data_IF_398839041622
#
_entry.id   IF_398839041622
#
_cell.length_a   1.000
_cell.length_b   1.000
_cell.length_c   1.000
_cell.angle_alpha   90.00
_cell.angle_beta   90.00
_cell.angle_gamma   90.00
#
_symmetry.space_group_name_H-M   'P 1'
#
loop_
_entity.id
_entity.type
_entity.pdbx_description
1 polymer ?
#
# COMPACT_ATOMS: atom_id res chain seq x y z
N UNK A 1 10.76 15.84 6.18
CA UNK A 1 11.24 16.77 5.65
C UNK A 1 12.02 15.74 4.89
N UNK A 2 11.90 15.91 3.65
CA UNK A 2 12.83 15.38 2.41
C UNK A 2 13.96 16.22 2.40
N UNK A 3 15.13 16.48 3.23
CA UNK A 3 16.64 17.01 3.14
C UNK A 3 17.84 15.79 3.49
N UNK A 4 18.57 15.98 2.76
CA UNK A 4 20.02 15.09 2.72
C UNK A 4 20.21 13.90 2.86
N UNK A 5 20.04 13.19 1.43
CA UNK A 5 21.16 12.08 1.34
C UNK A 5 20.77 12.09 -0.43
N UNK A 6 21.89 11.85 -0.63
CA UNK A 6 22.13 11.56 -2.46
C UNK A 6 22.13 9.59 -2.26
N UNK A 7 20.97 9.57 -1.94
CA UNK A 7 20.04 8.29 -3.32
C UNK A 7 19.53 9.00 -3.87
N UNK A 8 19.40 8.01 -5.28
CA UNK A 8 19.29 8.45 -6.16
C UNK A 8 17.47 8.64 -6.27
N UNK A 9 16.83 9.80 -5.87
CA UNK A 9 15.35 10.45 -6.27
C UNK A 9 14.93 10.07 -7.14
N UNK A 10 14.53 9.21 -7.32
CA UNK A 10 13.15 8.54 -8.91
C UNK A 10 12.47 9.72 -8.29
N UNK A 11 12.10 10.78 -9.05
CA UNK A 11 11.40 11.82 -9.04
C UNK A 11 9.63 11.27 -9.79
N UNK A 12 8.82 10.84 -9.24
CA UNK A 12 7.80 10.22 -9.77
C UNK A 12 6.47 11.13 -9.36
N UNK A 13 5.22 11.86 -9.98
CA UNK A 13 4.29 12.18 -9.73
C UNK A 13 3.20 11.11 -10.00
N UNK A 14 3.19 10.30 -8.46
CA UNK A 14 2.88 9.17 -8.72
C UNK A 14 1.30 9.05 -7.55
N UNK A 15 -0.10 9.10 -8.83
CA UNK A 15 -1.44 8.83 -8.05
C UNK A 15 -1.17 7.70 -7.47
N UNK A 16 -2.09 8.10 -5.91
CA UNK A 16 -2.36 6.85 -4.61
C UNK A 16 -3.46 6.17 -4.64
N UNK A 17 -3.30 5.17 -4.60
CA UNK A 17 -4.43 4.27 -4.63
C UNK A 17 -4.63 4.27 -2.70
N UNK A 18 -5.78 4.17 -2.42
CA UNK A 18 -6.41 4.09 -0.96
C UNK A 18 -6.58 2.35 -1.11
N UNK A 19 -6.33 1.37 -0.59
CA UNK A 19 -7.26 0.06 -0.46
C UNK A 19 -7.39 -0.34 1.06
N UNK A 20 -8.48 -0.42 1.31
CA UNK A 20 -9.40 -1.14 2.32
C UNK A 20 -9.06 -2.44 2.30
N UNK A 21 -9.00 -3.15 3.46
CA UNK A 21 -9.11 -4.73 3.73
C UNK A 21 -9.82 -5.60 5.21
N UNK A 22 -10.70 -6.37 5.35
CA UNK A 22 -11.25 -6.95 6.27
C UNK A 22 -11.28 -8.05 6.56
N UNK A 23 -10.65 -8.71 7.41
CA UNK A 23 -10.59 -9.87 7.47
C UNK A 23 -11.72 -10.75 8.50
N UNK A 24 -12.10 -11.83 8.07
CA UNK A 24 -13.73 -12.55 8.72
C UNK A 24 -13.44 -13.66 9.24
N UNK A 25 -12.98 -14.24 10.35
CA UNK A 25 -12.63 -15.68 10.60
C UNK A 25 -14.06 -16.10 11.42
N UNK A 26 -14.34 -16.85 10.77
CA UNK A 26 -15.30 -18.28 10.76
C UNK A 26 -16.96 -18.03 11.30
N UNK A 27 -17.88 -18.66 10.66
CA UNK A 27 -19.07 -17.94 10.94
C UNK A 27 -19.72 -19.26 12.16
N UNK A 28 -19.92 -17.90 13.35
CA UNK A 28 -21.24 -18.32 14.32
C UNK A 28 -21.24 -17.37 15.34
N UNK A 29 -22.52 -17.03 14.67
CA UNK A 29 -23.49 -16.19 15.33
C UNK A 29 -23.35 -15.31 16.28
N UNK A 30 -22.48 -13.80 15.84
CA UNK A 30 -22.75 -12.20 16.66
C UNK A 30 -22.16 -11.44 16.28
N UNK A 31 -22.53 -10.34 16.00
CA UNK A 31 -21.94 -8.93 15.89
C UNK A 31 -20.39 -9.00 16.94
N UNK A 32 -19.29 -9.11 16.44
CA UNK A 32 -18.43 -8.96 16.34
C UNK A 32 -17.08 -8.80 15.53
N UNK A 33 -16.80 -7.24 14.97
CA UNK A 33 -16.51 -7.38 14.15
C UNK A 33 -14.74 -7.82 13.91
N UNK A 34 -14.97 -8.33 12.72
CA UNK A 34 -13.36 -9.18 12.61
C UNK A 34 -12.76 -7.39 12.10
N UNK A 35 -11.34 -8.31 12.50
CA UNK A 35 -10.16 -6.94 12.92
C UNK A 35 -10.17 -6.19 11.02
N UNK A 36 -10.34 -5.09 11.04
CA UNK A 36 -10.16 -4.44 9.87
C UNK A 36 -8.81 -4.12 9.87
N UNK A 37 -8.43 -4.10 8.61
CA UNK A 37 -6.94 -3.81 7.98
C UNK A 37 -6.54 -2.52 7.27
N UNK A 38 -6.51 -1.35 7.48
CA UNK A 38 -6.81 -0.20 6.34
C UNK A 38 -4.97 -0.27 5.91
N UNK A 39 -5.17 -0.54 4.44
CA UNK A 39 -3.69 -0.60 3.77
C UNK A 39 -3.58 0.54 2.59
N UNK A 40 -2.92 1.09 2.45
CA UNK A 40 -2.23 1.89 1.33
C UNK A 40 -1.26 1.30 -0.17
N UNK A 41 -1.71 1.81 -1.00
CA UNK A 41 -1.10 1.13 -2.04
C UNK A 41 -0.82 1.88 -3.31
N UNK A 42 0.49 2.49 -3.88
CA UNK A 42 0.81 3.39 -4.69
C UNK A 42 0.61 2.71 -6.40
N UNK A 43 -0.18 3.82 -6.93
CA UNK A 43 0.08 3.14 -8.32
C UNK A 43 0.98 4.52 -8.73
N UNK A 44 1.97 3.63 -9.53
CA UNK A 44 2.98 4.35 -10.01
C UNK A 44 3.09 4.17 -11.18
N UNK A 45 3.63 5.64 -11.90
CA UNK A 45 3.67 5.21 -13.64
C UNK A 45 4.79 6.23 -14.27
N UNK A 46 5.44 5.32 -14.64
CA UNK A 46 6.31 6.04 -15.86
C UNK A 46 5.84 7.19 -16.90
N UNK A 47 6.75 7.77 -17.58
CA UNK A 47 6.01 9.19 -18.10
C UNK A 47 5.69 7.70 -19.98
N UNK A 48 6.49 6.80 -19.83
CA UNK A 48 5.51 5.53 -21.07
C UNK A 48 4.51 5.10 -20.27
N UNK A 49 3.77 5.53 -19.10
CA UNK A 49 2.79 4.42 -18.80
C UNK A 49 2.53 3.53 -18.28
N UNK A 50 4.27 2.82 -17.99
CA UNK A 50 3.78 1.80 -17.59
C UNK A 50 3.98 1.70 -15.97
N UNK A 51 3.54 0.30 -15.53
CA UNK A 51 2.96 0.52 -13.69
C UNK A 51 4.36 -0.32 -13.24
N UNK A 52 4.48 0.10 -11.52
CA UNK A 52 5.37 -0.32 -11.02
C UNK A 52 4.42 -1.38 -10.26
N UNK A 53 5.45 -2.43 -10.06
CA UNK A 53 4.85 -3.95 -9.30
C UNK A 53 5.53 -4.53 -8.86
N UNK A 54 5.89 -5.11 -7.85
CA UNK A 54 6.53 -5.80 -6.90
C UNK A 54 6.17 -7.48 -6.85
N UNK A 55 7.20 -8.09 -7.59
CA UNK A 55 7.18 -9.85 -7.44
C UNK A 55 7.09 -10.39 -5.74
N UNK A 56 6.51 -10.62 -5.12
CA UNK A 56 6.47 -11.41 -3.58
C UNK A 56 7.57 -12.36 -3.80
N UNK A 57 8.95 -12.21 -2.78
CA UNK A 57 9.70 -12.80 -2.58
C UNK A 57 9.20 -14.69 -2.52
N UNK A 58 10.26 -15.56 -2.97
CA UNK A 58 10.10 -17.26 -1.87
C UNK A 58 9.78 -16.72 -0.48
N UNK A 59 8.74 -18.09 -0.42
CA UNK A 59 8.61 -18.20 1.38
C UNK A 59 7.68 -17.20 1.68
N UNK A 60 7.37 -15.99 1.04
CA UNK A 60 6.10 -15.01 1.83
C UNK A 60 4.63 -15.70 1.76
N UNK A 61 3.85 -15.15 2.42
CA UNK A 61 2.33 -15.07 2.20
C UNK A 61 2.16 -15.02 1.00
N UNK A 62 1.22 -15.91 -0.10
CA UNK A 62 1.30 -15.38 -1.10
C UNK A 62 2.31 -15.43 -1.89
N UNK A 63 3.40 -16.02 -2.09
CA UNK A 63 5.11 -16.42 -2.59
C UNK A 63 4.91 -15.99 -4.27
N UNK A 64 5.02 -15.43 -5.05
CA UNK A 64 5.55 -15.53 -6.35
C UNK A 64 4.13 -14.75 -7.22
N UNK A 65 3.07 -14.14 -6.42
CA UNK A 65 2.40 -13.18 -6.55
C UNK A 65 2.81 -11.46 -6.99
N UNK A 66 2.08 -11.03 -7.84
CA UNK A 66 2.35 -9.61 -8.22
C UNK A 66 1.44 -8.58 -7.05
N UNK A 67 2.47 -7.78 -6.59
CA UNK A 67 1.34 -6.42 -5.21
C UNK A 67 2.33 -4.91 -6.08
N UNK A 68 1.15 -4.39 -5.66
CA UNK A 68 1.39 -2.69 -5.71
C UNK A 68 2.34 -2.36 -4.09
N UNK A 69 3.68 -1.71 -4.36
CA UNK A 69 3.84 -1.00 -3.40
C UNK A 69 3.59 -0.59 -2.21
N UNK A 70 3.62 -0.48 -1.15
CA UNK A 70 2.50 -0.08 0.14
C UNK A 70 2.71 -0.94 1.07
N UNK A 71 1.62 -0.48 1.98
CA UNK A 71 1.77 -1.12 3.29
C UNK A 71 1.00 -0.50 4.35
N UNK A 72 0.61 -1.26 5.46
CA UNK A 72 -0.31 -1.01 6.54
C UNK A 72 -0.49 0.38 7.07
N UNK A 73 -1.48 1.22 6.93
CA UNK A 73 -1.61 2.43 7.73
C UNK A 73 -1.77 2.02 9.11
N UNK A 74 -1.54 2.67 10.11
CA UNK A 74 -0.74 3.21 11.38
C UNK A 74 -2.20 4.03 11.69
N UNK A 75 -2.78 3.40 13.37
CA UNK A 75 -3.93 4.40 13.41
C UNK A 75 -3.68 5.73 13.85
N UNK A 76 -4.98 6.16 13.50
CA UNK A 76 -4.92 8.10 13.45
C UNK A 76 -4.11 8.11 12.42
N UNK A 77 -3.15 7.53 11.43
CA UNK A 77 -2.15 8.10 10.14
C UNK A 77 -2.86 8.36 9.33
N UNK A 78 -2.57 9.76 8.49
CA UNK A 78 -3.41 10.53 7.17
C UNK A 78 -2.74 9.00 6.42
N UNK A 79 -4.01 8.99 5.35
CA UNK A 79 -3.48 8.05 3.85
C UNK A 79 -2.22 8.22 3.11
N UNK A 80 -2.08 9.64 3.16
CA UNK A 80 -1.32 10.21 2.50
C UNK A 80 0.52 10.04 2.77
N UNK A 81 0.88 9.97 4.67
CA UNK A 81 1.40 10.09 5.07
C UNK A 81 1.89 8.55 5.68
N UNK A 82 1.16 7.61 5.46
CA UNK A 82 1.32 5.73 5.66
C UNK A 82 1.75 6.14 3.86
N UNK A 83 1.74 6.32 2.69
CA UNK A 83 2.16 5.96 1.94
C UNK A 83 3.56 6.76 1.60
N UNK A 84 3.68 7.61 1.85
CA UNK A 84 4.76 8.40 1.75
C UNK A 84 6.11 7.36 2.71
N UNK A 85 5.91 7.25 3.82
CA UNK A 85 6.47 6.37 4.66
C UNK A 85 6.87 4.83 3.86
N UNK A 86 6.01 4.72 3.54
CA UNK A 86 5.81 2.94 3.00
C UNK A 86 6.83 2.94 1.74
N UNK A 87 6.92 4.09 1.46
CA UNK A 87 7.20 3.95 -0.45
C UNK A 87 8.79 4.48 -0.17
N UNK A 88 8.80 5.16 1.12
CA UNK A 88 10.11 5.74 1.43
C UNK A 88 11.19 4.37 2.17
N UNK A 89 10.77 3.92 2.73
CA UNK A 89 11.41 2.69 3.66
C UNK A 89 11.34 1.22 2.31
N UNK A 90 10.36 0.96 1.49
CA UNK A 90 10.22 -0.28 0.76
C UNK A 90 11.42 0.35 -0.33
N UNK A 91 10.77 1.10 -0.96
CA UNK A 91 11.92 1.55 -2.25
C UNK A 91 12.28 2.88 -2.15
N UNK A 92 13.02 3.52 -1.43
CA UNK A 92 13.39 4.86 -1.11
C UNK A 92 12.87 5.98 -1.77
N UNK A 93 11.38 5.99 -2.41
CA UNK A 93 10.88 6.95 -3.03
C UNK A 93 10.02 8.03 -2.22
N UNK A 94 10.84 9.38 -2.44
CA UNK A 94 10.30 10.52 -1.38
C UNK A 94 8.93 11.03 -2.60
N UNK A 95 7.34 10.73 -2.08
CA UNK A 95 6.68 11.67 -2.86
C UNK A 95 6.22 12.65 -2.72
N UNK A 96 6.13 13.50 -4.24
CA UNK A 96 6.18 14.67 -4.36
C UNK A 96 4.58 15.28 -3.91
N UNK A 97 4.21 14.49 -5.29
CA UNK A 97 2.44 14.75 -5.07
C UNK A 97 1.52 13.40 -5.34
N UNK A 98 0.76 13.13 -4.65
CA UNK A 98 -0.26 12.23 -5.21
C UNK A 98 -1.85 12.39 -4.64
N UNK A 99 -2.69 11.94 -5.34
CA UNK A 99 -3.95 11.90 -5.46
C UNK A 99 -5.07 10.48 -5.71
N UNK A 100 -6.23 10.49 -4.29
CA UNK A 100 -6.58 9.31 -4.32
C UNK A 100 -7.39 8.91 -5.72
N UNK A 101 -7.03 7.69 -6.10
CA UNK A 101 -7.30 7.39 -7.10
C UNK A 101 -8.96 5.96 -6.91
N UNK A 102 -8.86 5.45 -6.07
CA UNK A 102 -10.13 4.55 -5.70
C UNK A 102 -9.86 4.04 -4.27
N UNK A 103 -10.85 3.33 -3.49
CA UNK A 103 -11.05 2.77 -2.38
C UNK A 103 -11.89 1.18 -2.51
N UNK A 104 -11.21 0.39 -2.15
CA UNK A 104 -11.83 -1.18 -2.19
C UNK A 104 -11.83 -1.33 -0.87
N UNK A 105 -13.29 -2.25 -0.62
CA UNK A 105 -13.04 -3.41 0.53
C UNK A 105 -12.79 -4.79 0.06
N UNK A 106 -11.59 -4.90 0.76
CA UNK A 106 -11.68 -6.71 0.58
C UNK A 106 -11.56 -7.90 1.72
N UNK A 107 -12.82 -8.75 1.84
CA UNK A 107 -12.94 -9.73 2.76
C UNK A 107 -11.56 -10.75 2.38
N UNK A 108 -10.82 -11.15 3.09
CA UNK A 108 -10.39 -12.66 3.07
C UNK A 108 -10.73 -13.69 3.88
N UNK A 109 -11.38 -15.00 3.31
CA UNK A 109 -12.44 -15.73 3.82
C UNK A 109 -10.92 -16.67 4.74
N UNK A 110 -10.18 -16.23 4.61
CA UNK A 110 -9.05 -17.78 5.18
C UNK A 110 -8.60 -16.68 6.32
N UNK A 111 -8.63 -15.30 6.69
CA UNK A 111 -8.21 -14.90 7.70
C UNK A 111 -9.05 -14.28 8.49
#
# INVERSE_FOLDING_TARGET
MCASSPRSAATSRAPAVLARSTSNAMAGSSDHGAPRIDVVVALIRDSSGRVLVSRRRPGSHMAGFWEFPGGKRDSGEAARDALARELDEELGICVLSAEPFMSLDHEYPDR
#
